data_IF_784200681337
#
_entry.id   IF_784200681337
#
_cell.length_a   1.000
_cell.length_b   1.000
_cell.length_c   1.000
_cell.angle_alpha   90.00
_cell.angle_beta   90.00
_cell.angle_gamma   90.00
#
_symmetry.space_group_name_H-M   'P 1'
#
loop_
_entity.id
_entity.type
_entity.pdbx_description
1 polymer ?
#
# COMPACT_ATOMS: atom_id res chain seq x y z
N UNK A 1 11.56 -41.90 -36.98
CA UNK A 1 12.15 -40.66 -36.22
C UNK A 1 11.56 -39.47 -35.82
N UNK A 2 10.37 -39.38 -36.17
CA UNK A 2 9.85 -38.04 -35.24
C UNK A 2 9.37 -38.52 -33.65
N UNK A 3 8.86 -39.63 -33.68
CA UNK A 3 8.38 -40.31 -32.71
C UNK A 3 9.55 -40.58 -31.18
N UNK A 4 10.74 -40.98 -31.82
CA UNK A 4 12.10 -41.20 -30.90
C UNK A 4 12.92 -39.31 -30.38
N UNK A 5 12.62 -38.57 -31.34
CA UNK A 5 13.11 -37.31 -31.54
C UNK A 5 12.04 -36.32 -30.47
N UNK A 6 10.73 -36.74 -30.46
CA UNK A 6 9.91 -36.22 -29.34
C UNK A 6 9.85 -37.22 -27.94
N UNK A 7 10.28 -38.14 -27.94
CA UNK A 7 10.56 -38.84 -26.54
C UNK A 7 11.70 -38.19 -25.91
N UNK A 8 12.99 -38.16 -26.66
CA UNK A 8 14.01 -37.37 -25.93
C UNK A 8 13.89 -36.45 -25.68
N UNK A 9 13.67 -34.78 -26.33
CA UNK A 9 13.50 -34.21 -25.96
C UNK A 9 12.44 -34.34 -24.45
N UNK A 10 11.24 -34.80 -24.78
CA UNK A 10 10.86 -34.77 -23.19
C UNK A 10 11.25 -35.31 -22.16
N UNK A 11 12.04 -36.60 -22.35
CA UNK A 11 13.06 -36.79 -21.20
C UNK A 11 13.86 -35.51 -20.70
N UNK A 12 14.60 -34.96 -21.51
CA UNK A 12 15.41 -33.50 -21.41
C UNK A 12 14.65 -32.93 -20.70
N UNK A 13 13.46 -32.04 -21.37
CA UNK A 13 12.53 -31.40 -20.51
C UNK A 13 12.33 -32.22 -18.98
N UNK A 14 12.05 -33.30 -18.84
CA UNK A 14 12.16 -33.64 -17.24
C UNK A 14 13.02 -33.47 -16.96
N UNK A 15 13.77 -33.69 -17.21
CA UNK A 15 15.17 -33.80 -16.41
C UNK A 15 15.35 -31.91 -15.61
N UNK A 16 15.41 -31.00 -17.11
CA UNK A 16 15.32 -29.37 -16.58
C UNK A 16 14.26 -28.86 -15.19
N UNK A 17 12.84 -29.68 -15.87
CA UNK A 17 11.98 -29.01 -14.57
C UNK A 17 12.36 -29.87 -13.17
N UNK A 18 13.24 -30.84 -13.21
CA UNK A 18 13.58 -31.55 -11.82
C UNK A 18 14.77 -30.87 -10.94
N UNK A 19 15.36 -30.13 -12.49
CA UNK A 19 16.18 -28.99 -11.17
C UNK A 19 15.81 -28.02 -9.64
N UNK A 20 16.18 -28.13 -9.01
CA UNK A 20 15.91 -27.32 -7.73
C UNK A 20 15.79 -25.96 -8.08
N UNK A 21 15.09 -25.30 -8.31
CA UNK A 21 14.94 -23.83 -8.40
C UNK A 21 13.77 -23.31 -10.04
N UNK A 22 13.50 -24.46 -10.43
CA UNK A 22 12.42 -23.74 -11.40
C UNK A 22 11.02 -23.35 -11.25
N UNK A 23 10.97 -22.12 -11.35
CA UNK A 23 9.89 -21.35 -11.27
C UNK A 23 8.60 -21.64 -12.20
N UNK A 24 7.16 -21.52 -12.10
CA UNK A 24 6.30 -21.46 -12.67
C UNK A 24 6.20 -21.15 -14.18
N UNK A 25 6.88 -19.92 -14.32
CA UNK A 25 6.86 -19.00 -15.39
C UNK A 25 8.47 -19.89 -16.66
N UNK A 26 9.11 -20.27 -15.67
CA UNK A 26 10.62 -21.21 -16.03
C UNK A 26 10.24 -22.49 -16.42
N UNK A 27 9.02 -22.99 -15.65
CA UNK A 27 7.83 -24.01 -17.08
C UNK A 27 6.98 -23.57 -18.24
N UNK A 28 6.90 -22.76 -17.91
CA UNK A 28 6.15 -22.29 -19.15
C UNK A 28 6.78 -22.31 -20.15
N UNK A 29 8.15 -21.25 -20.23
CA UNK A 29 8.68 -20.93 -21.52
C UNK A 29 9.44 -21.80 -21.61
N UNK A 30 9.81 -23.30 -20.71
CA UNK A 30 10.81 -24.47 -20.88
C UNK A 30 9.75 -25.27 -21.74
N UNK A 31 8.48 -25.14 -22.00
CA UNK A 31 7.34 -25.93 -22.22
C UNK A 31 7.30 -25.08 -23.74
N UNK A 32 6.78 -23.64 -23.88
CA UNK A 32 7.07 -23.21 -25.25
C UNK A 32 8.20 -23.42 -25.72
N UNK A 33 9.40 -23.74 -25.29
CA UNK A 33 10.85 -23.47 -26.00
C UNK A 33 10.14 -25.14 -26.69
N UNK A 34 10.26 -26.11 -25.95
CA UNK A 34 9.75 -27.67 -26.20
C UNK A 34 9.06 -27.81 -27.89
N UNK A 35 7.50 -26.74 -27.79
CA UNK A 35 6.68 -27.03 -28.75
C UNK A 35 7.49 -26.48 -29.85
N UNK A 36 7.87 -24.95 -29.59
CA UNK A 36 8.52 -24.54 -31.10
C UNK A 36 10.05 -25.38 -31.63
N UNK A 37 10.70 -26.26 -30.65
CA UNK A 37 12.08 -26.79 -31.57
C UNK A 37 11.49 -28.14 -31.48
N UNK A 38 10.60 -28.43 -31.17
CA UNK A 38 10.23 -30.37 -30.94
C UNK A 38 9.42 -30.44 -32.04
N UNK A 39 8.01 -29.56 -31.93
CA UNK A 39 6.98 -29.62 -32.37
C UNK A 39 6.85 -28.87 -34.17
N UNK A 40 7.20 -28.09 -33.83
CA UNK A 40 6.87 -27.11 -34.80
C UNK A 40 8.48 -26.76 -35.72
N UNK A 41 9.46 -27.17 -35.02
CA UNK A 41 10.94 -27.15 -36.16
C UNK A 41 11.44 -25.64 -36.36
N UNK A 42 11.00 -24.85 -35.46
CA UNK A 42 11.84 -23.65 -34.91
C UNK A 42 12.79 -23.57 -34.53
N UNK A 43 13.65 -23.07 -35.57
CA UNK A 43 14.82 -22.09 -34.67
C UNK A 43 14.65 -20.95 -33.34
N UNK A 44 14.54 -21.61 -32.44
CA UNK A 44 14.37 -20.23 -31.25
C UNK A 44 15.66 -20.02 -30.32
N UNK A 45 15.99 -18.55 -30.34
CA UNK A 45 16.98 -18.27 -29.27
C UNK A 45 16.53 -18.86 -27.96
N UNK A 46 17.43 -19.48 -27.40
CA UNK A 46 17.30 -19.68 -25.79
C UNK A 46 16.98 -18.38 -24.92
N UNK A 47 15.89 -18.04 -24.69
CA UNK A 47 14.63 -17.42 -24.07
C UNK A 47 15.14 -17.74 -22.29
N UNK A 48 16.00 -17.99 -21.90
CA UNK A 48 16.30 -18.31 -20.33
C UNK A 48 15.73 -17.52 -19.48
N UNK A 49 15.05 -17.80 -18.70
CA UNK A 49 14.82 -17.33 -17.33
C UNK A 49 15.75 -16.52 -16.59
N UNK A 50 16.25 -15.27 -16.83
CA UNK A 50 17.38 -14.39 -16.22
C UNK A 50 17.49 -14.29 -14.56
N UNK A 51 18.76 -14.71 -14.03
CA UNK A 51 18.87 -14.99 -12.61
C UNK A 51 17.90 -14.21 -11.68
N UNK A 52 17.72 -12.70 -12.66
CA UNK A 52 16.84 -12.15 -11.59
C UNK A 52 15.63 -12.04 -11.84
N UNK A 53 15.01 -12.65 -13.18
CA UNK A 53 13.58 -13.17 -13.05
C UNK A 53 13.42 -14.19 -12.27
N UNK A 54 14.35 -15.19 -12.24
CA UNK A 54 14.22 -16.48 -11.09
C UNK A 54 13.87 -15.99 -9.82
N UNK A 55 15.20 -15.13 -9.32
CA UNK A 55 14.50 -14.60 -8.23
C UNK A 55 13.22 -14.51 -7.79
N UNK A 56 12.89 -13.22 -8.68
CA UNK A 56 11.48 -12.45 -8.52
C UNK A 56 10.31 -13.52 -8.57
N UNK A 57 10.15 -14.69 -9.49
CA UNK A 57 9.43 -15.65 -9.22
C UNK A 57 9.47 -16.12 -7.98
N UNK A 58 10.68 -16.37 -7.55
CA UNK A 58 10.97 -17.42 -6.22
C UNK A 58 10.26 -16.63 -5.19
N UNK A 59 10.59 -15.50 -5.52
CA UNK A 59 9.50 -14.63 -4.55
C UNK A 59 8.23 -14.52 -4.39
N UNK A 60 7.88 -14.40 -5.49
CA UNK A 60 6.12 -14.28 -5.74
C UNK A 60 5.46 -15.27 -5.51
N UNK A 61 6.08 -16.92 -6.00
CA UNK A 61 5.82 -17.86 -5.15
C UNK A 61 5.87 -18.09 -4.10
N UNK A 62 6.85 -17.62 -3.03
CA UNK A 62 6.58 -17.56 -2.03
C UNK A 62 5.78 -16.90 -1.25
N UNK A 63 5.77 -15.45 -1.67
CA UNK A 63 4.35 -14.60 -1.48
C UNK A 63 3.31 -15.19 -1.50
N UNK A 64 2.61 -16.03 -2.29
CA UNK A 64 1.72 -16.51 -2.79
C UNK A 64 1.07 -17.60 -1.96
N UNK A 65 2.69 -18.30 -1.47
CA UNK A 65 2.11 -19.30 -0.23
C UNK A 65 1.98 -18.89 0.75
N UNK A 66 2.44 -17.77 1.59
CA UNK A 66 2.56 -17.05 2.45
C UNK A 66 0.92 -16.49 2.74
N UNK A 67 0.38 -16.10 1.87
CA UNK A 67 -0.70 -15.17 1.72
C UNK A 67 -1.76 -16.94 2.03
N UNK A 68 -1.94 -17.69 1.13
CA UNK A 68 -2.91 -18.85 1.45
C UNK A 68 -2.28 -19.34 3.19
N UNK A 69 -1.55 -18.75 3.29
CA UNK A 69 -1.28 -19.38 5.50
C UNK A 69 -2.15 -17.89 6.38
N UNK A 70 -2.39 -17.20 5.56
CA UNK A 70 -2.62 -16.00 6.65
C UNK A 70 -4.34 -15.85 7.16
N UNK A 71 -4.65 -16.12 8.25
CA UNK A 71 -5.62 -15.43 8.80
C UNK A 71 -5.77 -13.86 8.19
N UNK A 72 -6.73 -13.68 7.34
CA UNK A 72 -7.30 -12.15 7.01
C UNK A 72 -8.20 -11.27 7.84
N UNK A 73 -9.04 -12.27 8.51
CA UNK A 73 -10.51 -11.58 9.45
C UNK A 73 -10.06 -10.18 10.04
N UNK A 74 -10.73 -9.37 9.54
CA UNK A 74 -10.89 -8.20 9.81
C UNK A 74 -9.71 -7.18 9.50
N UNK A 75 -8.71 -7.87 8.70
CA UNK A 75 -8.03 -6.28 7.71
C UNK A 75 -8.38 -6.23 6.49
N UNK A 76 -9.24 -6.31 6.35
CA UNK A 76 -10.03 -5.28 5.21
C UNK A 76 -9.87 -5.72 3.53
N UNK A 77 -8.74 -7.16 3.70
CA UNK A 77 -8.24 -7.61 2.41
C UNK A 77 -8.44 -9.08 2.46
N UNK A 78 -8.45 -9.57 1.52
CA UNK A 78 -8.71 -10.84 1.36
C UNK A 78 -7.03 -11.86 0.79
N UNK A 79 -7.76 -12.86 0.87
CA UNK A 79 -6.30 -13.14 0.16
C UNK A 79 -6.48 -13.52 -1.10
N UNK A 80 -7.40 -13.58 -2.08
CA UNK A 80 -7.14 -13.28 -3.28
C UNK A 80 -6.51 -12.00 -4.29
N UNK A 81 -6.94 -11.00 -3.16
CA UNK A 81 -6.63 -9.53 -3.64
C UNK A 81 -5.11 -9.49 -3.04
N UNK A 82 -4.86 -10.03 -2.68
CA UNK A 82 -3.21 -10.54 -1.75
C UNK A 82 -2.26 -11.09 -2.85
N UNK A 83 -2.77 -12.48 -3.85
CA UNK A 83 -2.60 -12.69 -4.59
C UNK A 83 -2.33 -11.94 -5.91
N UNK A 84 -3.76 -11.59 -6.32
CA UNK A 84 -3.67 -10.76 -7.17
C UNK A 84 -2.60 -9.81 -7.26
N UNK A 85 -2.84 -9.06 -6.20
CA UNK A 85 -1.47 -7.98 -6.06
C UNK A 85 -0.10 -8.38 -5.88
N UNK A 86 0.24 -9.32 -5.73
CA UNK A 86 1.33 -10.20 -6.09
C UNK A 86 1.45 -10.25 -7.17
N UNK A 87 0.69 -11.12 -8.25
CA UNK A 87 0.87 -11.12 -9.53
C UNK A 87 1.08 -9.81 -10.24
N UNK A 88 0.38 -9.09 -10.33
CA UNK A 88 0.48 -7.78 -10.40
C UNK A 88 1.82 -6.68 -10.40
N UNK A 89 2.53 -7.21 -8.61
CA UNK A 89 3.68 -6.77 -8.85
C UNK A 89 5.00 -7.35 -9.76
N UNK A 90 4.64 -8.70 -9.95
CA UNK A 90 5.37 -9.51 -10.80
C UNK A 90 5.37 -9.48 -12.35
N UNK A 91 4.11 -9.08 -12.86
CA UNK A 91 4.29 -8.72 -13.65
C UNK A 91 4.94 -7.31 -14.26
N UNK A 92 4.78 -6.43 -13.61
CA UNK A 92 6.07 -4.99 -14.10
C UNK A 92 7.00 -5.31 -13.90
N UNK A 93 7.77 -6.83 -13.68
CA UNK A 93 8.96 -6.90 -13.84
C UNK A 93 9.85 -6.21 -12.70
N UNK A 94 9.26 -5.19 -11.76
CA UNK A 94 10.33 -4.99 -10.60
C UNK A 94 10.46 -5.40 -9.49
N UNK A 95 12.19 -5.75 -9.33
CA UNK A 95 12.34 -6.38 -8.08
C UNK A 95 11.51 -5.45 -6.87
N UNK A 96 11.50 -4.29 -7.04
CA UNK A 96 11.18 -3.52 -5.74
C UNK A 96 9.60 -3.97 -5.63
N UNK A 97 9.00 -3.88 -6.24
CA UNK A 97 7.99 -3.75 -6.36
C UNK A 97 7.43 -5.34 -5.93
N UNK A 98 7.81 -6.10 -6.19
CA UNK A 98 7.51 -7.83 -5.75
C UNK A 98 8.22 -8.07 -4.20
N UNK A 99 9.39 -7.42 -3.94
CA UNK A 99 10.01 -7.47 -2.28
C UNK A 99 8.94 -6.74 -1.82
N UNK A 100 8.37 -5.24 -2.59
CA UNK A 100 7.32 -4.39 -1.54
C UNK A 100 6.30 -5.72 -1.25
N UNK A 101 5.17 -6.43 -1.52
CA UNK A 101 4.30 -6.54 -1.51
C UNK A 101 4.24 -8.46 -0.94
N UNK A 102 6.21 -9.00 -1.23
CA UNK A 102 6.66 -9.86 0.26
C UNK A 102 6.34 -8.99 1.91
N UNK A 103 7.15 -8.17 1.47
CA UNK A 103 7.39 -7.26 2.87
C UNK A 103 6.09 -7.37 3.51
N UNK A 104 4.89 -6.97 2.94
CA UNK A 104 3.83 -6.47 3.21
C UNK A 104 2.85 -7.93 3.92
N UNK A 105 3.04 -8.78 3.13
CA UNK A 105 2.18 -10.32 3.34
C UNK A 105 3.46 -10.30 4.79
N UNK A 106 4.46 -10.57 4.40
CA UNK A 106 5.96 -10.69 5.98
C UNK A 106 5.00 -9.88 7.52
N UNK A 107 4.59 -8.87 6.70
CA UNK A 107 4.09 -8.04 8.49
C UNK A 107 2.74 -8.30 8.69
N UNK A 108 1.90 -8.59 7.62
CA UNK A 108 0.50 -9.38 8.23
C UNK A 108 0.52 -10.40 8.61
N UNK A 109 1.94 -11.29 8.40
CA UNK A 109 1.98 -12.80 9.21
C UNK A 109 2.82 -12.76 10.47
N UNK A 110 3.81 -11.52 10.76
CA UNK A 110 3.70 -11.11 12.25
C UNK A 110 2.56 -10.47 13.11
N UNK A 111 1.73 -9.82 12.58
CA UNK A 111 0.60 -9.99 12.76
C UNK A 111 -0.86 -10.70 13.66
N UNK A 112 -0.79 -11.61 12.42
CA UNK A 112 -1.29 -13.30 12.77
C UNK A 112 -0.77 -13.84 13.94
N UNK A 113 0.54 -13.75 14.26
CA UNK A 113 1.47 -14.82 15.50
C UNK A 113 1.48 -13.80 16.32
N UNK A 114 1.26 -12.38 16.60
CA UNK A 114 1.52 -11.35 17.56
C UNK A 114 0.59 -10.19 17.38
N UNK A 115 -0.85 -10.15 17.20
CA UNK A 115 -1.30 -9.20 16.60
C UNK A 115 -1.16 -7.82 17.82
N UNK A 116 -1.65 -8.01 18.82
CA UNK A 116 -1.39 -7.12 19.81
C UNK A 116 -0.03 -6.10 20.12
N UNK A 117 1.36 -7.24 20.08
CA UNK A 117 2.58 -6.87 20.16
C UNK A 117 2.22 -6.16 18.67
N UNK A 118 2.36 -6.04 17.77
CA UNK A 118 2.34 -5.73 16.49
C UNK A 118 1.80 -4.38 16.36
N UNK A 119 0.58 -4.07 16.64
CA UNK A 119 -0.34 -3.20 17.30
C UNK A 119 0.64 -1.66 17.79
N UNK A 120 0.56 -2.70 19.11
CA UNK A 120 1.83 -1.83 20.11
C UNK A 120 3.01 -0.91 19.29
N UNK A 121 3.35 -1.71 18.57
CA UNK A 121 4.78 -1.51 17.68
C UNK A 121 4.44 -0.24 16.68
N UNK A 122 3.84 -0.63 16.15
CA UNK A 122 3.44 0.89 15.26
C UNK A 122 2.79 1.93 16.04
N UNK A 123 1.95 1.88 16.96
CA UNK A 123 1.67 2.77 17.74
C UNK A 123 2.69 3.47 18.43
N UNK A 124 3.93 2.69 18.92
CA UNK A 124 4.95 3.59 19.13
C UNK A 124 5.79 3.73 17.83
N UNK A 125 5.81 3.24 17.09
CA UNK A 125 6.57 3.83 15.93
C UNK A 125 5.85 5.53 15.57
N UNK A 126 4.17 5.13 15.56
CA UNK A 126 3.88 7.00 15.06
C UNK A 126 3.42 7.90 16.22
N UNK A 127 3.61 7.54 17.76
CA UNK A 127 3.68 8.30 18.43
C UNK A 127 5.42 9.01 19.03
N UNK A 128 6.02 8.23 18.17
CA UNK A 128 7.29 8.19 18.07
C UNK A 128 7.42 10.17 17.07
N UNK A 129 7.08 9.34 15.86
CA UNK A 129 7.14 10.21 14.63
C UNK A 129 6.07 11.42 14.61
N UNK A 130 5.04 11.32 14.91
CA UNK A 130 3.53 12.73 14.54
C UNK A 130 4.16 13.58 14.67
N UNK A 131 5.21 13.93 15.35
CA UNK A 131 5.50 16.09 15.69
C UNK A 131 7.11 15.76 14.77
N UNK A 132 7.15 15.09 14.10
CA UNK A 132 8.69 15.39 13.19
C UNK A 132 8.19 16.13 11.62
N UNK A 133 8.87 17.55 11.76
CA UNK A 133 8.66 18.68 10.72
C UNK A 133 8.99 18.07 9.27
N UNK A 134 10.08 16.85 9.50
CA UNK A 134 10.05 16.34 8.10
C UNK A 134 8.59 16.09 7.33
N UNK A 135 7.62 15.48 8.32
CA UNK A 135 6.56 15.09 7.66
C UNK A 135 5.47 16.08 7.21
N UNK A 136 5.30 16.30 5.94
CA UNK A 136 3.91 17.33 5.25
C UNK A 136 2.60 17.30 5.86
N UNK A 137 2.10 18.13 6.51
CA UNK A 137 0.82 18.13 7.12
C UNK A 137 -0.24 17.21 6.76
N UNK A 138 -0.45 16.71 5.76
CA UNK A 138 -1.75 15.40 5.18
C UNK A 138 -1.16 14.24 5.97
N UNK A 139 0.30 13.68 5.74
CA UNK A 139 1.19 12.56 6.29
C UNK A 139 0.85 12.54 7.92
N UNK A 140 1.17 13.80 8.59
CA UNK A 140 1.08 14.25 9.79
C UNK A 140 -0.66 14.00 10.73
N UNK A 141 -1.32 14.36 10.13
CA UNK A 141 -2.71 14.38 10.00
C UNK A 141 -2.96 12.84 10.30
N UNK A 142 -2.68 12.45 9.25
CA UNK A 142 -3.22 10.84 9.24
C UNK A 142 -2.61 10.02 10.15
N UNK A 143 -1.24 10.37 10.53
CA UNK A 143 -0.04 9.26 11.89
C UNK A 143 -1.25 9.82 12.84
N UNK A 144 -1.56 11.04 13.27
CA UNK A 144 -2.67 11.56 13.92
C UNK A 144 -3.65 10.76 14.47
N UNK A 145 -4.30 10.54 13.42
CA UNK A 145 -5.50 9.94 13.04
C UNK A 145 -5.72 8.01 13.80
N UNK A 146 -4.25 7.72 12.93
CA UNK A 146 -3.99 6.51 13.52
C UNK A 146 -4.09 5.88 14.99
N UNK A 147 -3.18 7.01 15.56
CA UNK A 147 -2.85 7.35 17.09
C UNK A 147 -4.21 7.19 17.31
N UNK A 148 -5.01 8.13 17.38
CA UNK A 148 -6.63 8.60 17.58
C UNK A 148 -7.18 6.68 17.88
N UNK A 149 -7.74 6.42 16.53
CA UNK A 149 -8.35 5.35 16.50
C UNK A 149 -7.55 3.94 17.31
N UNK A 150 -6.30 4.03 17.37
CA UNK A 150 -5.49 2.68 18.52
C UNK A 150 -5.85 2.71 19.86
N UNK A 151 -6.21 4.34 20.19
CA UNK A 151 -6.58 4.95 21.64
C UNK A 151 -8.03 4.40 21.74
N UNK A 152 -8.74 5.32 20.91
CA UNK A 152 -10.34 4.76 20.76
C UNK A 152 -10.75 3.57 20.51
N UNK A 153 -9.78 2.57 20.34
CA UNK A 153 -10.18 0.52 20.11
C UNK A 153 -9.78 0.34 22.17
N UNK A 154 -8.78 1.56 22.92
CA UNK A 154 -9.05 0.87 23.98
C UNK A 154 -9.68 1.26 24.89
N UNK A 155 -10.95 2.69 24.60
CA UNK A 155 -12.11 2.92 25.37
C UNK A 155 -13.14 2.30 25.34
N UNK A 156 -13.30 1.68 23.75
CA UNK A 156 -14.87 1.28 23.93
C UNK A 156 -14.48 -0.14 22.63
N UNK A 157 -14.27 -1.43 23.49
CA UNK A 157 -14.11 -2.43 22.51
C UNK A 157 -14.49 -2.71 21.57
N UNK A 158 -15.90 -2.07 21.47
CA UNK A 158 -17.34 -2.44 20.27
C UNK A 158 -17.06 -2.16 18.58
N UNK A 159 -16.06 -1.15 18.69
CA UNK A 159 -16.00 -0.64 16.79
C UNK A 159 -14.80 -0.49 16.33
N UNK A 160 -13.59 -1.08 16.24
CA UNK A 160 -12.43 -1.45 15.33
C UNK A 160 -11.58 -2.20 15.61
N UNK A 161 -11.47 -3.13 15.01
CA UNK A 161 -10.54 -4.30 15.09
C UNK A 161 -9.00 -4.23 15.14
N UNK A 162 -8.35 -4.49 16.07
CA UNK A 162 -6.75 -4.35 15.76
C UNK A 162 -6.00 -4.66 14.38
N UNK A 163 -6.60 -5.60 14.21
CA UNK A 163 -6.47 -6.03 12.23
C UNK A 163 -6.85 -4.87 11.72
N UNK A 164 -7.56 -4.26 11.82
CA UNK A 164 -8.28 -3.08 10.57
C UNK A 164 -7.48 -2.59 10.55
N UNK A 165 -6.25 -1.81 11.34
CA UNK A 165 -5.39 -0.95 11.78
C UNK A 165 -4.18 -1.20 11.03
N UNK A 166 -3.69 -2.46 11.21
CA UNK A 166 -2.43 -3.39 10.53
C UNK A 166 -1.92 -2.80 9.34
N UNK A 167 -2.79 -2.94 8.30
CA UNK A 167 -2.14 -2.84 6.78
C UNK A 167 -2.16 -1.32 6.71
N UNK A 168 -3.05 -0.09 7.07
CA UNK A 168 -3.06 1.30 6.80
C UNK A 168 -1.79 1.22 8.15
N UNK A 169 -1.43 1.31 8.73
CA UNK A 169 -0.30 1.28 9.56
C UNK A 169 1.10 1.01 9.36
N UNK A 170 1.29 -0.03 8.81
CA UNK A 170 2.74 -0.22 7.52
C UNK A 170 2.70 0.54 6.80
N UNK A 171 1.61 1.30 6.00
CA UNK A 171 1.27 1.90 4.42
C UNK A 171 2.52 3.91 5.30
N UNK A 172 1.58 3.61 6.64
CA UNK A 172 1.63 5.21 6.91
C UNK A 172 3.29 5.17 7.38
N UNK A 173 3.68 3.79 8.27
CA UNK A 173 5.08 2.97 8.50
C UNK A 173 6.19 3.71 7.37
N UNK A 174 5.75 3.42 6.36
CA UNK A 174 6.78 3.42 4.97
C UNK A 174 6.90 4.84 4.68
N UNK A 175 5.69 5.39 4.92
CA UNK A 175 5.32 6.84 3.99
C UNK A 175 6.17 7.76 5.12
N UNK A 176 6.32 7.47 6.44
CA UNK A 176 6.86 8.27 7.46
C UNK A 176 8.80 8.01 6.74
N UNK A 177 8.69 6.65 6.95
CA UNK A 177 10.48 6.58 6.62
C UNK A 177 10.47 7.35 5.20
N UNK A 178 9.81 7.10 4.04
CA UNK A 178 10.03 8.13 2.85
C UNK A 178 9.91 9.39 3.20
N UNK A 179 9.15 10.21 3.81
CA UNK A 179 8.97 11.91 4.03
C UNK A 179 10.31 11.81 4.98
N UNK A 180 10.86 10.97 5.76
CA UNK A 180 12.43 11.09 6.15
C UNK A 180 13.18 11.48 5.19
N UNK A 181 13.43 10.03 4.62
CA UNK A 181 14.46 9.97 3.13
C UNK A 181 14.60 11.04 2.12
N UNK A 182 13.74 11.98 2.00
CA UNK A 182 13.14 13.13 0.74
C UNK A 182 12.69 14.27 1.37
N UNK A 183 13.10 14.59 2.41
CA UNK A 183 13.12 15.38 3.20
C UNK A 183 13.79 16.66 2.56
N UNK A 184 13.32 17.72 2.22
CA UNK A 184 13.68 18.98 1.16
C UNK A 184 14.24 20.21 2.07
N UNK A 185 14.24 20.01 3.24
CA UNK A 185 14.26 21.11 4.07
C UNK A 185 13.32 22.05 4.83
N UNK A 186 12.03 21.98 3.88
CA UNK A 186 10.73 22.82 4.12
C UNK A 186 9.85 22.31 4.79
N UNK A 187 9.86 22.96 5.84
CA UNK A 187 8.82 22.51 7.35
C UNK A 187 7.42 22.96 6.87
N UNK A 188 6.22 21.95 6.67
CA UNK A 188 4.47 22.66 6.74
C UNK A 188 4.13 22.50 8.12
N UNK A 189 4.66 23.56 8.79
CA UNK A 189 4.09 23.81 10.03
C UNK A 189 2.37 23.65 10.50
N UNK A 190 1.46 23.17 9.59
CA UNK A 190 -0.08 23.18 9.60
C UNK A 190 -0.28 21.99 10.61
N UNK A 191 -1.30 22.69 11.21
CA UNK A 191 -1.70 21.57 12.76
C UNK A 191 -3.13 21.35 11.93
N UNK A 192 -3.22 20.07 11.64
CA UNK A 192 -4.09 19.65 11.45
C UNK A 192 -5.54 19.30 12.22
N UNK A 193 -6.35 18.42 12.53
CA UNK A 193 -8.20 18.56 12.83
C UNK A 193 -7.19 17.01 14.09
N UNK A 194 -6.62 16.28 13.76
CA UNK A 194 -7.26 15.43 14.37
C UNK A 194 -5.42 15.67 15.49
N UNK A 195 -4.38 16.47 14.83
CA UNK A 195 -3.67 16.51 15.80
C UNK A 195 -3.51 17.24 16.70
N UNK A 196 -4.24 18.37 16.36
CA UNK A 196 -4.99 19.08 17.60
C UNK A 196 -5.79 18.17 18.75
N UNK A 197 -6.66 17.60 18.38
CA UNK A 197 -7.30 16.89 19.36
C UNK A 197 -6.00 16.53 19.78
N UNK A 198 -5.40 15.31 18.99
CA UNK A 198 -5.04 14.51 20.12
C UNK A 198 -3.77 15.27 21.11
N UNK A 199 -3.37 16.53 20.76
CA UNK A 199 -2.16 16.89 21.68
C UNK A 199 -3.35 18.32 22.97
N UNK A 200 -4.73 17.84 22.35
CA UNK A 200 -5.36 18.89 23.34
C UNK A 200 -6.04 17.77 24.47
N UNK A 201 -5.71 18.10 25.91
CA UNK A 201 -6.28 17.20 26.70
C UNK A 201 -7.73 17.42 26.96
N UNK A 202 -8.31 16.49 27.50
CA UNK A 202 -9.92 16.82 27.59
C UNK A 202 -10.49 17.08 29.15
N UNK A 203 -9.48 17.76 30.05
CA UNK A 203 -9.53 18.14 30.44
C UNK A 203 -8.26 18.63 31.71
N UNK A 204 -7.83 19.67 32.50
CA UNK A 204 -6.77 20.07 33.14
C UNK A 204 -5.98 18.63 33.91
N UNK A 205 -7.06 17.63 34.06
CA UNK A 205 -6.38 17.16 35.30
C UNK A 205 -6.16 15.88 34.11
N UNK A 206 -6.51 15.57 33.24
CA UNK A 206 -6.38 14.74 32.06
C UNK A 206 -5.18 14.92 31.60
N UNK A 207 -4.64 13.58 31.05
CA UNK A 207 -3.23 13.73 29.92
C UNK A 207 -4.33 13.62 28.75
N UNK A 208 -3.26 14.60 27.14
CA UNK A 208 -3.74 13.96 26.06
C UNK A 208 -3.53 13.03 25.69
N UNK A 209 -4.34 12.75 24.64
CA UNK A 209 -4.73 11.42 23.92
C UNK A 209 -2.99 10.96 23.20
N UNK A 210 -2.61 12.13 22.98
CA UNK A 210 -1.24 11.90 22.63
C UNK A 210 -0.10 11.22 23.73
N UNK A 211 -0.03 12.15 24.71
CA UNK A 211 0.70 11.12 25.90
C UNK A 211 0.32 10.10 26.18
N UNK A 212 -0.84 9.48 26.49
CA UNK A 212 -1.38 8.70 26.97
C UNK A 212 -1.09 7.80 25.80
N UNK A 213 -1.43 7.63 24.63
CA UNK A 213 -0.77 6.67 23.42
C UNK A 213 0.60 6.34 23.52
N UNK A 214 1.30 7.22 23.92
CA UNK A 214 2.90 7.02 24.29
C UNK A 214 3.45 6.50 25.67
N UNK A 215 2.68 6.91 26.60
CA UNK A 215 3.03 5.85 27.67
C UNK A 215 2.50 4.58 27.17
N UNK A 216 1.52 4.52 27.12
CA UNK A 216 1.22 2.70 27.07
C UNK A 216 1.86 2.25 25.88
N UNK A 217 1.98 2.54 25.02
CA UNK A 217 3.14 2.08 23.73
C UNK A 217 4.39 1.63 24.74
N UNK A 218 5.35 2.79 25.28
CA UNK A 218 6.50 2.51 25.56
C UNK A 218 6.08 1.54 27.04
N UNK A 219 5.44 1.27 27.78
CA UNK A 219 5.07 0.04 28.86
C UNK A 219 4.79 -1.15 28.38
N UNK A 220 4.07 -1.37 27.10
CA UNK A 220 3.45 -2.44 26.34
C UNK A 220 4.36 -3.08 25.71
N UNK A 221 5.37 -2.41 25.75
CA UNK A 221 6.66 -3.20 24.52
C UNK A 221 8.05 -3.42 25.52
N UNK A 222 8.45 -4.49 25.48
CA UNK A 222 9.69 -4.99 25.54
C UNK A 222 10.75 -4.16 24.65
N UNK A 223 11.70 -3.65 25.33
CA UNK A 223 13.07 -2.83 24.40
C UNK A 223 13.71 -3.83 23.17
N UNK A 224 13.48 -5.01 22.96
CA UNK A 224 13.80 -5.87 21.71
C UNK A 224 12.08 -5.50 20.84
N UNK A 225 11.32 -5.38 21.17
CA UNK A 225 9.88 -5.16 20.00
C UNK A 225 9.85 -4.04 20.23
N UNK A 226 10.59 -2.55 20.85
CA UNK A 226 10.34 -0.74 19.92
C UNK A 226 11.13 -0.61 19.09
N UNK A 227 10.57 -0.14 18.06
CA UNK A 227 11.18 0.71 16.91
C UNK A 227 12.54 1.39 17.48
N UNK A 228 13.61 1.07 17.02
CA UNK A 228 15.22 1.57 17.18
C UNK A 228 15.20 2.85 16.37
N UNK A 229 13.85 3.59 15.30
CA UNK A 229 13.88 4.58 14.81
C UNK A 229 13.92 5.47 16.00
N UNK A 230 14.44 7.13 15.96
CA UNK A 230 14.66 8.05 16.84
C UNK A 230 13.77 9.07 16.28
N UNK A 231 12.92 9.95 17.12
CA UNK A 231 12.08 10.64 16.76
C UNK A 231 13.23 11.93 15.97
N UNK A 232 12.60 13.00 15.25
CA UNK A 232 13.07 14.36 14.69
C UNK A 232 12.80 15.28 15.31
N UNK A 233 13.06 16.29 14.99
CA UNK A 233 13.30 17.54 15.72
C UNK A 233 11.40 17.88 15.42
N UNK A 234 10.59 18.29 16.28
CA UNK A 234 9.49 18.58 16.64
C UNK A 234 9.02 20.20 16.21
N UNK A 235 7.65 19.74 14.80
CA UNK A 235 6.99 20.71 14.29
C UNK A 235 6.54 22.14 15.48
N UNK A 236 6.41 21.74 16.84
CA UNK A 236 6.20 22.66 18.14
C UNK A 236 7.35 23.53 18.55
N UNK A 237 8.76 23.04 17.64
CA UNK A 237 9.78 23.90 18.15
C UNK A 237 10.29 25.16 17.33
N UNK A 238 9.52 24.56 15.75
CA UNK A 238 9.83 25.24 14.69
C UNK A 238 8.78 26.81 15.09
N UNK A 239 9.81 27.67 15.47
CA UNK A 239 9.02 28.92 15.67
C UNK A 239 8.63 28.96 13.57
N UNK A 240 7.76 29.91 13.83
CA UNK A 240 6.72 30.26 12.35
C UNK A 240 7.77 31.19 11.95
N UNK A 241 8.70 31.10 10.32
CA UNK A 241 9.15 32.22 9.88
C UNK A 241 8.86 32.80 9.40
N UNK A 242 8.32 34.20 10.20
CA UNK A 242 8.42 35.61 10.23
C UNK A 242 8.90 35.97 8.70
N UNK A 243 7.87 35.85 7.79
CA UNK A 243 7.83 36.69 6.38
C UNK A 243 8.25 38.01 7.08
N UNK A 244 9.46 38.42 7.01
CA UNK A 244 9.23 40.15 6.67
C UNK A 244 8.34 40.60 5.69
N UNK A 245 7.62 41.51 6.36
CA UNK A 245 6.89 42.57 5.67
C UNK A 245 8.04 43.34 4.77
N UNK A 246 7.36 43.07 3.46
CA UNK A 246 8.58 44.44 2.76
C UNK A 246 7.81 45.54 3.21
N UNK A 247 9.29 46.10 3.84
CA UNK A 247 9.07 47.71 4.03
C UNK A 247 8.65 48.24 2.67
N UNK A 248 7.10 48.73 1.98
CA UNK A 248 6.58 49.56 1.17
C UNK A 248 7.07 51.13 2.05
N UNK A 249 8.20 51.82 1.56
CA UNK A 249 8.32 53.40 1.65
C UNK A 249 7.43 53.78 0.45
N UNK A 250 6.38 54.32 0.60
CA UNK A 250 5.64 55.47 -0.40
C UNK A 250 6.59 56.10 -1.27
N UNK A 251 5.54 56.36 -2.33
CA UNK A 251 6.22 57.72 -3.06
C UNK A 251 4.87 57.20 -4.10
N UNK A 252 3.63 58.05 -3.61
CA UNK A 252 2.54 58.77 -4.35
C UNK A 252 2.73 59.69 -5.61
N UNK A 253 2.06 58.90 -6.90
CA UNK A 253 1.87 60.11 -8.34
C UNK A 253 0.67 59.44 -8.65
N UNK A 254 -0.22 60.66 -9.10
CA UNK A 254 -1.91 60.70 -9.39
C UNK A 254 -2.05 60.00 -10.62
N UNK A 255 -3.00 59.59 -11.07
CA UNK A 255 -4.46 59.64 -12.51
C UNK A 255 -3.63 58.77 -13.44
N UNK A 256 -4.33 57.90 -13.79
CA UNK A 256 -5.53 58.31 -15.06
C UNK A 256 -6.21 56.73 -15.30
N UNK A 257 -7.35 57.08 -15.49
CA UNK A 257 -8.52 56.12 -15.71
C UNK A 257 -8.53 56.33 -16.97
N UNK A 258 -8.81 54.47 -17.60
CA UNK A 258 -9.81 54.18 -18.70
C UNK A 258 -9.94 52.33 -18.87
N UNK A 259 -11.69 52.12 -18.75
CA UNK A 259 -12.01 50.80 -19.29
C UNK A 259 -11.83 50.29 -20.52
N UNK A 260 -11.76 49.26 -20.83
CA UNK A 260 -11.88 48.37 -22.04
C UNK A 260 -11.71 47.11 -22.01
N UNK A 261 -12.87 46.18 -22.59
CA UNK A 261 -12.89 45.21 -22.45
C UNK A 261 -12.44 44.37 -23.69
N UNK A 262 -11.96 42.92 -23.37
CA UNK A 262 -12.06 41.69 -24.41
C UNK A 262 -10.57 41.93 -25.51
N UNK A 263 -10.04 40.88 -25.59
CA UNK A 263 -10.88 39.58 -26.51
C UNK A 263 -9.21 38.58 -26.49
N UNK A 264 -9.71 37.31 -26.47
CA UNK A 264 -9.04 36.12 -27.10
C UNK A 264 -7.46 35.96 -27.37
N UNK A 265 -7.14 34.49 -27.23
CA UNK A 265 -7.02 32.87 -27.86
C UNK A 265 -6.33 32.26 -27.43
N UNK A 266 -7.37 31.01 -27.35
CA UNK A 266 -6.44 29.75 -27.54
C UNK A 266 -4.74 29.35 -26.81
N UNK A 267 -4.73 28.03 -25.55
CA UNK A 267 -5.55 26.73 -27.10
C UNK A 267 -5.31 25.51 -26.17
N UNK A 268 -5.69 24.30 -26.22
CA UNK A 268 -5.69 23.13 -25.75
C UNK A 268 -4.93 22.47 -24.76
N UNK A 269 -5.46 21.29 -23.67
CA UNK A 269 -5.64 20.06 -24.58
C UNK A 269 -5.61 19.15 -23.15
N UNK A 270 -6.72 18.27 -23.17
CA UNK A 270 -6.98 16.97 -22.23
C UNK A 270 -6.30 16.66 -20.89
N UNK A 271 -7.69 15.88 -20.09
CA UNK A 271 -8.71 15.33 -19.99
C UNK A 271 -9.72 14.96 -18.92
N UNK A 272 -10.61 14.64 -18.80
CA UNK A 272 -10.93 14.36 -17.35
C UNK A 272 -11.68 12.90 -18.14
N UNK A 273 -11.51 12.11 -17.13
CA UNK A 273 -12.38 10.49 -16.99
C UNK A 273 -13.03 10.41 -16.20
N UNK A 274 -14.51 10.93 -16.15
CA UNK A 274 -15.83 10.92 -15.29
C UNK A 274 -15.66 9.07 -15.27
N UNK A 275 -16.43 8.60 -14.36
CA UNK A 275 -16.43 7.15 -14.01
C UNK A 275 -17.68 6.99 -14.12
N UNK A 276 -18.33 6.09 -15.52
CA UNK A 276 -20.21 6.23 -15.56
C UNK A 276 -20.16 4.58 -15.16
N UNK A 277 -21.27 4.97 -14.34
CA UNK A 277 -22.20 3.91 -13.91
C UNK A 277 -23.01 2.67 -14.69
N UNK A 278 -22.67 1.50 -14.82
CA UNK A 278 -23.49 0.41 -15.65
C UNK A 278 -23.93 0.16 -15.08
N UNK A 279 -25.61 0.36 -14.64
CA UNK A 279 -26.50 -0.60 -14.18
C UNK A 279 -27.22 -1.28 -15.34
N UNK A 280 -26.66 -3.07 -15.51
CA UNK A 280 -27.59 -3.68 -16.74
C UNK A 280 -28.48 -4.71 -15.77
N UNK A 281 -29.95 -4.32 -16.31
CA UNK A 281 -31.01 -4.79 -16.31
C UNK A 281 -30.82 -6.92 -16.26
N UNK A 282 -31.28 -7.01 -15.01
CA UNK A 282 -32.28 -8.29 -15.20
C UNK A 282 -33.37 -8.34 -15.82
N UNK A 283 -33.15 -9.84 -16.96
CA UNK A 283 -34.69 -9.51 -17.97
C UNK A 283 -35.37 -11.02 -17.32
N UNK A 284 -37.05 -10.79 -16.35
CA UNK A 284 -37.32 -12.03 -15.72
C UNK A 284 -38.01 -12.71 -17.05
N UNK A 285 -37.89 -14.08 -17.58
CA UNK A 285 -38.36 -14.63 -18.11
C UNK A 285 -39.51 -15.31 -17.24
N UNK A 286 -40.33 -15.36 -17.64
CA UNK A 286 -42.02 -15.87 -17.41
C UNK A 286 -42.15 -17.38 -17.76
N UNK A 287 -42.04 -18.16 -17.10
CA UNK A 287 -42.78 -19.46 -17.62
C UNK A 287 -43.91 -20.66 -16.61
N UNK A 288 -44.67 -19.99 -16.70
CA UNK A 288 -46.43 -20.56 -15.78
C UNK A 288 -47.24 -20.91 -17.17
N UNK A 289 -48.22 -22.19 -16.58
CA UNK A 289 -48.75 -22.60 -17.16
C UNK A 289 -48.62 -23.27 -18.81
N UNK A 290 -48.55 -24.90 -18.32
CA UNK A 290 -49.53 -25.57 -19.22
C UNK A 290 -49.88 -26.91 -18.09
N UNK A 291 -50.96 -27.26 -17.39
CA UNK A 291 -51.92 -27.85 -16.86
C UNK A 291 -51.99 -29.23 -17.79
N UNK A 292 -51.62 -30.26 -17.67
CA UNK A 292 -52.17 -31.35 -18.18
C UNK A 292 -52.49 -32.28 -17.65
N UNK A 293 -54.01 -32.89 -17.57
CA UNK A 293 -54.12 -34.36 -16.23
C UNK A 293 -54.20 -35.46 -17.16
N UNK A 294 -53.66 -36.65 -16.90
CA UNK A 294 -54.09 -38.11 -17.56
C UNK A 294 -53.23 -38.66 -16.12
N UNK A 295 -54.22 -39.45 -14.89
CA UNK A 295 -54.99 -40.15 -14.96
C UNK A 295 -54.32 -41.70 -15.28
N UNK A 296 -53.32 -42.72 -14.57
CA UNK A 296 -54.26 -43.97 -13.76
C UNK A 296 -52.59 -44.22 -12.76
#
# INVERSE_FOLDING_TARGET
VTLNRILVALNEYKEQVQLKGNSTEGFVKGLERFEAQTINHEAVAAEEVTPEEQKMNATHEETVRMVGELNLQDYGVTADELKDLASKARESNKEEQVNAIRALVQALRDANDRISIEGMRYLYFLTQHVLDQELPAALREEVASLIKRYMGSRLNFATTPVESLIIESYRTKLAVKESHAKFDGKVDATIGKNLKEILTPASEEEQSIFQEAKDFAEMALDESDKDNSTPKSSILVVKPSEEKPSEETTTTQSETTETTEKTETTESTTASVETTEATTATTEAATTVETTTVEQ
#
